data_IF_252404995516
#
_entry.id   IF_252404995516
#
_cell.length_a   1.000
_cell.length_b   1.000
_cell.length_c   1.000
_cell.angle_alpha   90.00
_cell.angle_beta   90.00
_cell.angle_gamma   90.00
#
_symmetry.space_group_name_H-M   'P 1'
#
loop_
_entity.id
_entity.type
_entity.pdbx_description
1 polymer ?
#
# COMPACT_ATOMS: atom_id res chain seq x y z
N UNK A 1 24.07 67.95 -35.18
CA UNK A 1 24.74 68.82 -33.88
C UNK A 1 25.68 67.92 -33.52
N UNK A 2 27.01 68.05 -33.12
CA UNK A 2 28.18 68.79 -32.75
C UNK A 2 27.70 69.33 -31.22
N UNK A 3 28.75 69.47 -30.36
CA UNK A 3 30.23 69.91 -30.78
C UNK A 3 31.10 68.66 -30.09
N UNK A 4 32.24 68.56 -30.42
CA UNK A 4 33.40 69.76 -30.91
C UNK A 4 34.46 70.13 -30.62
N UNK A 5 35.86 69.32 -30.64
CA UNK A 5 36.90 69.50 -30.18
C UNK A 5 37.37 70.86 -30.36
N UNK A 6 37.83 71.81 -28.99
CA UNK A 6 38.73 73.14 -28.71
C UNK A 6 40.30 72.72 -29.19
N UNK A 7 40.60 73.50 -29.64
CA UNK A 7 42.15 73.47 -30.25
C UNK A 7 42.71 74.87 -30.04
N UNK A 8 43.99 74.77 -29.16
CA UNK A 8 45.46 75.04 -29.64
C UNK A 8 45.89 76.23 -30.05
N UNK A 9 46.93 76.97 -30.09
CA UNK A 9 47.56 78.19 -30.51
C UNK A 9 48.13 79.26 -29.42
N UNK A 10 48.68 80.54 -29.55
CA UNK A 10 50.61 80.08 -29.75
C UNK A 10 51.33 81.24 -29.03
N UNK A 11 52.68 80.08 -28.73
CA UNK A 11 53.81 81.31 -29.24
C UNK A 11 54.55 82.53 -28.47
N UNK A 12 55.15 82.37 -27.77
CA UNK A 12 55.72 83.97 -27.73
C UNK A 12 57.45 84.24 -26.72
N UNK A 13 58.27 84.19 -27.22
CA UNK A 13 59.64 84.20 -26.75
C UNK A 13 60.35 85.87 -27.58
N UNK A 14 62.02 86.29 -27.34
CA UNK A 14 62.10 85.99 -26.02
C UNK A 14 62.76 87.52 -25.77
N UNK A 15 64.23 87.64 -24.57
CA UNK A 15 65.19 88.87 -24.67
C UNK A 15 64.42 90.18 -23.61
N UNK A 16 65.40 90.48 -22.84
CA UNK A 16 66.92 90.30 -22.97
C UNK A 16 67.46 90.89 -21.23
N UNK A 17 68.35 90.14 -20.29
CA UNK A 17 69.64 90.88 -19.53
C UNK A 17 69.92 92.16 -19.71
N UNK A 18 70.12 92.93 -18.34
CA UNK A 18 71.36 92.52 -17.80
C UNK A 18 71.19 93.46 -16.27
N UNK A 19 71.81 93.05 -15.71
CA UNK A 19 73.17 92.63 -14.67
C UNK A 19 73.44 92.56 -13.60
N UNK A 20 74.35 91.89 -12.53
CA UNK A 20 74.70 92.25 -11.25
C UNK A 20 73.92 92.33 -9.85
N UNK A 21 74.10 91.87 -8.75
CA UNK A 21 75.23 91.25 -7.88
C UNK A 21 74.18 91.05 -6.43
N UNK A 22 74.25 90.35 -5.68
CA UNK A 22 75.61 89.02 -5.33
C UNK A 22 75.09 88.12 -4.08
N UNK A 23 75.72 86.98 -4.11
CA UNK A 23 75.84 86.46 -2.61
C UNK A 23 74.48 85.38 -2.60
N UNK A 24 75.27 84.04 -2.02
CA UNK A 24 75.07 82.87 -1.31
C UNK A 24 73.52 81.96 -1.26
N UNK A 25 73.20 81.43 -1.88
CA UNK A 25 73.44 79.48 -0.89
C UNK A 25 73.10 78.51 -2.23
N UNK A 26 73.19 76.99 -1.12
CA UNK A 26 73.12 75.92 -1.98
C UNK A 26 72.32 75.07 -2.03
N UNK A 27 71.60 74.15 -2.55
CA UNK A 27 71.34 73.15 -2.55
C UNK A 27 69.57 71.93 -2.72
N UNK A 28 69.67 71.37 -3.84
CA UNK A 28 68.32 70.28 -4.02
C UNK A 28 66.95 70.59 -4.01
N UNK A 29 66.60 69.92 -5.17
CA UNK A 29 66.25 68.45 -4.19
C UNK A 29 66.68 66.96 -5.26
N UNK A 30 66.54 65.95 -4.62
CA UNK A 30 67.12 64.76 -5.15
C UNK A 30 66.37 63.53 -4.38
N UNK A 31 65.40 63.76 -3.68
CA UNK A 31 65.07 62.85 -2.60
C UNK A 31 63.85 62.21 -3.44
N UNK A 32 63.24 62.91 -4.06
CA UNK A 32 61.76 63.03 -4.25
C UNK A 32 61.04 61.37 -5.03
N UNK A 33 62.09 60.39 -5.95
CA UNK A 33 62.33 59.42 -6.39
C UNK A 33 62.06 57.89 -5.60
N UNK A 34 62.90 58.24 -4.38
CA UNK A 34 63.07 57.49 -4.14
C UNK A 34 61.80 57.07 -2.71
N UNK A 35 61.25 57.93 -2.16
CA UNK A 35 60.39 57.46 -1.14
C UNK A 35 58.90 57.50 -1.60
N UNK A 36 59.02 58.05 -3.14
CA UNK A 36 57.76 57.03 -3.57
C UNK A 36 57.75 55.72 -4.27
N UNK A 37 58.91 55.24 -4.37
CA UNK A 37 59.02 53.96 -3.83
C UNK A 37 59.17 52.64 -3.24
N UNK A 38 59.52 53.43 -1.78
CA UNK A 38 59.01 52.90 -0.45
C UNK A 38 58.07 52.99 0.15
N UNK A 39 57.05 54.04 -0.48
CA UNK A 39 55.67 53.78 0.13
C UNK A 39 55.01 52.63 -0.64
N UNK A 40 55.12 52.46 -2.20
CA UNK A 40 54.37 51.15 -3.05
C UNK A 40 55.02 49.87 -2.55
N UNK A 41 55.98 49.97 -1.83
CA UNK A 41 56.37 48.70 -1.52
C UNK A 41 55.98 48.31 0.43
N UNK A 42 56.02 49.35 1.04
CA UNK A 42 55.19 49.78 1.99
C UNK A 42 53.25 49.39 2.02
N UNK A 43 52.57 49.70 1.19
CA UNK A 43 51.22 49.70 0.49
C UNK A 43 51.23 48.09 -0.26
N UNK A 44 51.85 46.96 -0.41
CA UNK A 44 52.38 45.65 -1.19
C UNK A 44 51.64 44.66 -0.15
N UNK A 45 51.92 44.86 0.93
CA UNK A 45 51.99 43.78 2.01
C UNK A 45 50.69 43.07 2.67
N UNK A 46 49.36 43.83 2.48
CA UNK A 46 48.12 44.13 3.17
C UNK A 46 46.93 43.44 2.06
N UNK A 47 47.27 42.10 1.77
CA UNK A 47 46.26 41.27 0.62
C UNK A 47 45.81 39.73 1.46
N UNK A 48 44.41 40.37 2.01
CA UNK A 48 44.75 38.60 3.16
C UNK A 48 44.54 37.65 2.32
N UNK A 49 45.24 37.31 1.07
CA UNK A 49 44.89 36.37 0.13
C UNK A 49 45.12 34.62 0.91
N UNK A 50 44.28 33.78 1.53
CA UNK A 50 44.44 32.54 2.08
C UNK A 50 44.70 32.93 3.35
N UNK A 51 43.65 32.47 4.31
CA UNK A 51 43.88 32.22 5.85
C UNK A 51 44.48 31.35 5.85
N UNK A 52 45.61 31.12 7.16
CA UNK A 52 46.38 30.08 7.73
C UNK A 52 46.11 28.87 7.30
N UNK A 53 47.19 27.60 7.30
CA UNK A 53 46.51 26.15 7.14
C UNK A 53 46.08 25.83 8.52
N UNK A 54 45.89 26.84 9.72
CA UNK A 54 45.22 26.48 10.72
C UNK A 54 43.76 26.74 10.54
N UNK A 55 43.26 27.78 10.23
CA UNK A 55 41.93 28.57 9.97
C UNK A 55 41.27 27.41 8.75
N UNK A 56 41.92 26.61 7.47
CA UNK A 56 41.71 25.84 6.55
C UNK A 56 40.97 24.31 7.43
N UNK A 57 42.23 24.01 8.71
CA UNK A 57 42.21 23.36 9.37
C UNK A 57 40.27 23.23 10.11
N UNK A 58 40.28 24.43 11.20
CA UNK A 58 39.12 24.92 12.24
C UNK A 58 38.37 24.72 10.99
N UNK A 59 37.67 25.31 9.99
CA UNK A 59 36.88 25.33 8.76
C UNK A 59 36.28 23.84 8.43
N UNK A 60 37.19 23.11 8.12
CA UNK A 60 36.93 21.91 7.78
C UNK A 60 36.42 21.30 9.05
N UNK A 61 37.10 21.67 10.14
CA UNK A 61 36.36 20.84 11.34
C UNK A 61 34.76 21.33 11.75
N UNK A 62 34.65 22.43 12.07
CA UNK A 62 33.33 22.83 11.56
C UNK A 62 32.28 22.33 10.55
N UNK A 63 33.22 21.69 9.30
CA UNK A 63 32.22 21.52 8.22
C UNK A 63 31.86 20.27 8.56
N UNK A 64 32.99 18.90 9.00
CA UNK A 64 32.64 18.03 9.57
C UNK A 64 31.76 17.85 10.91
N UNK A 65 31.72 18.58 11.67
CA UNK A 65 30.91 18.36 13.02
C UNK A 65 29.63 18.46 12.23
N UNK A 66 28.99 19.65 11.72
CA UNK A 66 27.31 19.79 11.22
C UNK A 66 27.49 18.45 10.16
N UNK A 67 28.00 18.17 9.65
CA UNK A 67 28.17 16.71 8.85
C UNK A 67 27.59 15.22 9.79
N UNK A 68 28.43 15.60 10.77
CA UNK A 68 27.92 14.49 11.53
C UNK A 68 26.67 14.97 12.81
N UNK A 69 26.19 16.03 13.12
CA UNK A 69 24.94 16.53 13.38
C UNK A 69 23.66 16.29 12.32
N UNK A 70 24.19 16.72 10.96
CA UNK A 70 23.32 16.10 10.03
C UNK A 70 23.05 14.49 10.16
N UNK A 71 23.90 13.48 10.08
CA UNK A 71 23.97 11.50 10.39
C UNK A 71 23.29 11.61 11.56
N UNK A 72 23.67 12.18 12.78
CA UNK A 72 22.74 12.25 13.88
C UNK A 72 21.31 12.04 14.19
N UNK A 73 20.95 12.99 13.08
CA UNK A 73 19.45 13.42 13.35
C UNK A 73 18.74 12.87 12.15
N UNK A 74 19.52 11.97 10.96
CA UNK A 74 18.90 11.17 9.94
C UNK A 74 18.94 9.65 10.50
N UNK A 75 20.11 9.40 11.42
CA UNK A 75 20.20 8.00 12.08
C UNK A 75 18.99 7.91 13.20
N UNK A 76 18.69 9.04 13.75
CA UNK A 76 17.79 9.17 15.18
C UNK A 76 16.10 8.91 14.12
N UNK A 77 16.34 9.27 13.19
CA UNK A 77 14.58 9.46 12.67
C UNK A 77 14.75 8.09 11.54
N UNK A 78 15.47 7.38 10.93
CA UNK A 78 15.64 6.15 10.70
C UNK A 78 15.04 4.93 12.19
N UNK A 79 16.11 5.38 13.15
CA UNK A 79 15.30 4.51 14.41
C UNK A 79 14.16 4.65 14.60
N UNK A 80 13.56 5.74 14.46
CA UNK A 80 12.14 6.28 15.23
C UNK A 80 10.89 5.15 13.77
N UNK A 81 11.10 5.56 12.64
CA UNK A 81 10.84 4.86 11.66
C UNK A 81 10.82 3.56 11.36
N UNK A 82 11.72 2.97 11.91
CA UNK A 82 12.40 1.20 11.91
C UNK A 82 11.36 0.53 13.09
N UNK A 83 11.27 1.72 14.44
CA UNK A 83 10.21 1.12 15.48
C UNK A 83 8.97 1.07 15.33
N UNK A 84 8.59 2.54 14.39
CA UNK A 84 7.12 2.24 14.12
C UNK A 84 6.99 0.71 13.27
N UNK A 85 7.65 0.69 12.26
CA UNK A 85 6.94 -0.52 11.19
C UNK A 85 7.37 -1.78 11.97
N UNK A 86 8.05 -2.06 13.12
CA UNK A 86 8.18 -3.21 13.44
C UNK A 86 6.65 -3.04 14.50
N UNK A 87 6.18 -2.37 15.19
CA UNK A 87 4.87 -1.94 15.89
C UNK A 87 3.77 -2.52 14.80
N UNK A 88 3.95 -1.80 13.64
CA UNK A 88 3.05 -1.66 12.64
C UNK A 88 2.54 -3.74 11.91
N UNK A 89 4.17 -3.93 11.89
CA UNK A 89 4.53 -5.84 11.81
C UNK A 89 3.76 -6.32 12.39
N UNK A 90 3.77 -6.06 14.05
CA UNK A 90 3.24 -6.60 15.33
C UNK A 90 2.12 -6.98 15.22
N UNK A 91 1.27 -5.13 14.72
CA UNK A 91 -0.20 -5.34 14.65
C UNK A 91 -0.83 -6.35 13.28
N UNK A 92 -0.21 -6.07 12.31
CA UNK A 92 -0.24 -7.40 10.99
C UNK A 92 -0.41 -8.51 11.21
N UNK A 93 0.75 -8.74 12.31
CA UNK A 93 0.97 -10.32 12.64
C UNK A 93 -0.38 -10.67 13.96
N UNK A 94 -1.14 -9.89 15.01
CA UNK A 94 -1.75 -10.51 15.69
C UNK A 94 -3.13 -10.13 14.68
N UNK A 95 -3.39 -9.35 13.55
CA UNK A 95 -5.04 -9.45 12.75
C UNK A 95 -4.63 -10.49 12.06
N UNK A 96 -3.52 -10.83 11.23
CA UNK A 96 -3.58 -12.25 10.59
C UNK A 96 -3.55 -13.49 11.39
N UNK A 97 -3.46 -13.41 12.92
CA UNK A 97 -3.74 -15.09 13.38
C UNK A 97 -5.36 -14.53 14.06
N UNK A 98 -5.75 -13.42 14.05
CA UNK A 98 -7.52 -13.64 14.00
C UNK A 98 -7.92 -14.22 12.92
N UNK A 99 -7.68 -13.64 11.76
CA UNK A 99 -8.30 -13.74 10.29
C UNK A 99 -7.92 -15.44 10.39
N UNK A 100 -7.31 -16.15 10.77
CA UNK A 100 -6.97 -17.06 10.32
C UNK A 100 -7.61 -18.19 11.53
N UNK A 101 -7.60 -17.84 12.80
CA UNK A 101 -8.19 -18.70 13.71
C UNK A 101 -9.64 -18.80 13.06
N UNK A 102 -10.63 -17.35 12.68
CA UNK A 102 -12.12 -16.77 12.23
C UNK A 102 -12.31 -17.39 11.35
N UNK A 103 -11.14 -18.16 10.00
CA UNK A 103 -11.53 -18.73 8.72
C UNK A 103 -11.45 -20.51 9.22
N UNK A 104 -10.16 -20.52 9.89
CA UNK A 104 -10.80 -21.97 10.30
C UNK A 104 -12.26 -22.44 10.90
N UNK A 105 -12.57 -21.45 12.05
CA UNK A 105 -14.08 -22.22 12.45
C UNK A 105 -15.15 -21.74 11.64
N UNK A 106 -15.16 -21.03 10.44
CA UNK A 106 -15.95 -20.96 9.68
C UNK A 106 -15.72 -22.46 8.55
N UNK A 107 -14.61 -22.56 8.36
CA UNK A 107 -14.10 -24.18 7.26
C UNK A 107 -14.67 -25.13 8.48
N UNK A 108 -14.38 -25.53 9.52
CA UNK A 108 -14.97 -26.48 10.37
C UNK A 108 -16.90 -26.20 10.62
N UNK A 109 -17.01 -24.94 10.87
CA UNK A 109 -18.98 -25.36 10.16
C UNK A 109 -18.93 -25.12 9.71
N UNK A 110 -19.04 -25.21 8.05
CA UNK A 110 -18.92 -25.33 6.67
C UNK A 110 -18.91 -27.18 6.59
N UNK A 111 -17.61 -27.72 7.16
CA UNK A 111 -17.77 -29.25 7.37
C UNK A 111 -19.22 -29.64 8.11
N UNK A 112 -19.47 -29.55 9.36
CA UNK A 112 -20.28 -29.82 10.11
C UNK A 112 -21.98 -29.60 9.03
N UNK A 113 -22.12 -28.90 8.39
CA UNK A 113 -23.28 -28.29 7.76
C UNK A 113 -23.25 -29.62 5.71
N UNK A 114 -21.97 -29.84 5.69
CA UNK A 114 -22.01 -30.94 4.78
C UNK A 114 -22.18 -32.17 5.36
N UNK A 115 -21.98 -32.35 6.65
CA UNK A 115 -22.33 -33.81 6.86
C UNK A 115 -23.64 -33.73 7.39
N UNK A 116 -24.46 -32.91 7.59
CA UNK A 116 -26.12 -32.58 7.97
C UNK A 116 -26.25 -32.66 6.82
N UNK A 117 -25.72 -32.32 5.20
CA UNK A 117 -26.89 -32.36 4.34
C UNK A 117 -26.84 -33.97 3.99
N UNK A 118 -25.59 -34.55 4.43
CA UNK A 118 -25.63 -36.06 3.42
C UNK A 118 -26.10 -36.59 4.43
N UNK A 119 -26.66 -36.73 5.79
CA UNK A 119 -27.23 -37.10 6.59
C UNK A 119 -28.42 -37.08 5.89
N UNK A 120 -29.48 -35.74 5.82
CA UNK A 120 -30.86 -35.52 5.66
C UNK A 120 -30.93 -36.10 4.59
N UNK A 121 -30.00 -36.33 3.50
CA UNK A 121 -30.31 -36.64 2.15
C UNK A 121 -30.64 -38.26 2.05
N UNK A 122 -30.03 -39.41 3.27
CA UNK A 122 -29.65 -40.47 3.50
C UNK A 122 -31.06 -40.56 4.65
N UNK A 123 -31.76 -40.18 5.15
CA UNK A 123 -32.69 -39.69 5.89
C UNK A 123 -33.95 -39.60 5.16
N UNK A 124 -33.94 -38.86 4.28
CA UNK A 124 -34.69 -38.89 2.95
C UNK A 124 -35.11 -39.88 2.26
N UNK A 125 -33.66 -40.24 1.56
CA UNK A 125 -34.26 -41.76 0.86
C UNK A 125 -34.44 -42.62 1.32
N UNK A 126 -34.29 -43.24 2.78
CA UNK A 126 -34.88 -44.05 3.76
C UNK A 126 -36.40 -43.72 3.76
N UNK A 127 -36.82 -42.68 4.16
CA UNK A 127 -38.18 -42.12 4.03
C UNK A 127 -39.18 -42.68 3.02
N UNK A 128 -38.74 -42.59 1.72
CA UNK A 128 -39.18 -42.56 0.66
C UNK A 128 -39.49 -44.47 0.33
N UNK A 129 -38.19 -44.91 0.57
CA UNK A 129 -38.00 -45.89 0.86
C UNK A 129 -39.46 -46.95 1.71
N UNK A 130 -39.20 -46.23 2.58
CA UNK A 130 -40.12 -46.98 3.60
C UNK A 130 -41.54 -46.42 3.02
N UNK A 131 -41.99 -45.28 2.57
CA UNK A 131 -43.53 -44.65 1.75
C UNK A 131 -43.84 -45.70 0.76
N UNK A 132 -42.75 -46.20 -0.22
CA UNK A 132 -43.13 -46.68 -1.00
C UNK A 132 -43.27 -48.67 -0.46
N UNK A 133 -42.70 -48.78 -0.09
CA UNK A 133 -42.93 -50.01 0.53
C UNK A 133 -44.19 -50.06 1.60
N UNK A 134 -44.50 -49.61 2.38
CA UNK A 134 -46.00 -49.11 2.98
C UNK A 134 -47.31 -48.71 1.99
N UNK A 135 -46.73 -48.77 0.91
CA UNK A 135 -47.97 -48.34 -0.09
C UNK A 135 -47.92 -49.56 -1.23
N UNK A 136 -47.16 -49.41 -1.51
CA UNK A 136 -46.77 -50.58 -2.72
C UNK A 136 -47.87 -51.69 -2.97
N UNK A 137 -48.58 -51.89 -1.88
CA UNK A 137 -49.92 -52.92 -1.64
C UNK A 137 -51.00 -52.48 -2.16
N UNK A 138 -51.25 -50.85 -1.74
CA UNK A 138 -52.59 -50.11 -1.73
C UNK A 138 -53.17 -49.73 -3.35
N UNK A 139 -53.78 -49.89 -3.51
CA UNK A 139 -54.71 -49.55 -4.81
C UNK A 139 -55.29 -48.37 -4.60
N UNK A 140 -55.31 -47.20 -5.08
CA UNK A 140 -55.99 -45.78 -4.83
C UNK A 140 -57.18 -46.18 -6.88
N UNK A 141 -58.41 -46.62 -6.17
CA UNK A 141 -59.25 -45.95 -7.13
C UNK A 141 -59.53 -44.51 -7.50
N UNK A 142 -59.84 -44.21 -8.66
CA UNK A 142 -60.81 -42.92 -8.78
C UNK A 142 -61.48 -42.80 -9.67
N UNK A 143 -62.63 -41.84 -10.12
CA UNK A 143 -63.80 -41.81 -11.23
C UNK A 143 -64.75 -42.38 -10.39
N UNK A 144 -64.90 -43.40 -9.50
CA UNK A 144 -66.09 -43.80 -9.01
C UNK A 144 -66.93 -42.71 -8.41
N UNK A 145 -68.44 -42.79 -8.33
CA UNK A 145 -69.10 -41.98 -8.10
C UNK A 145 -69.43 -42.14 -6.24
N UNK A 146 -69.42 -40.92 -5.60
CA UNK A 146 -69.87 -41.26 -3.86
C UNK A 146 -70.84 -41.87 -3.95
N UNK A 147 -71.17 -42.80 -2.93
CA UNK A 147 -71.46 -43.89 -2.82
C UNK A 147 -72.35 -45.03 -3.36
N UNK A 148 -71.58 -44.82 -4.03
CA UNK A 148 -71.58 -46.28 -5.39
C UNK A 148 -71.76 -47.52 -4.40
N UNK A 149 -70.90 -47.46 -4.10
CA UNK A 149 -70.44 -48.75 -2.95
C UNK A 149 -71.27 -49.53 -1.83
N UNK A 150 -72.61 -48.08 -1.50
CA UNK A 150 -73.54 -48.71 -0.79
C UNK A 150 -72.76 -48.50 0.70
N UNK A 151 -73.03 -50.09 0.97
CA UNK A 151 -72.83 -50.09 2.50
C UNK A 151 -71.89 -51.37 2.40
N UNK A 152 -71.18 -52.00 1.45
CA UNK A 152 -70.04 -52.95 1.83
C UNK A 152 -69.43 -52.84 0.17
N UNK A 153 -68.23 -51.96 0.85
CA UNK A 153 -67.15 -52.04 -0.01
C UNK A 153 -66.42 -53.06 -0.91
N UNK A 154 -66.42 -54.31 0.47
CA UNK A 154 -65.87 -55.98 -0.29
C UNK A 154 -66.94 -56.02 -1.02
N UNK A 155 -68.23 -56.01 -1.35
CA UNK A 155 -68.92 -56.78 -2.00
C UNK A 155 -69.01 -56.14 -3.27
N UNK A 156 -68.98 -54.77 -3.15
CA UNK A 156 -68.95 -53.72 -4.66
C UNK A 156 -67.49 -53.82 -5.44
N UNK A 157 -66.35 -54.27 -4.92
CA UNK A 157 -65.36 -54.36 -5.65
C UNK A 157 -65.23 -56.00 -5.79
N UNK A 158 -65.94 -56.90 -5.03
CA UNK A 158 -65.59 -58.50 -6.16
C UNK A 158 -67.04 -58.43 -7.10
N UNK A 159 -67.51 -57.19 -7.20
CA UNK A 159 -68.74 -57.54 -8.64
C UNK A 159 -68.16 -56.47 -9.88
N UNK A 160 -67.72 -55.13 -9.36
CA UNK A 160 -67.00 -54.30 -10.09
C UNK A 160 -65.52 -54.75 -10.48
N UNK A 161 -64.68 -55.05 -9.80
CA UNK A 161 -63.25 -55.25 -10.78
C UNK A 161 -63.10 -56.55 -11.57
N UNK A 162 -63.82 -57.79 -11.31
CA UNK A 162 -64.19 -58.73 -12.41
C UNK A 162 -64.88 -58.05 -14.13
N UNK A 163 -65.89 -57.32 -14.00
CA UNK A 163 -66.66 -56.69 -14.86
C UNK A 163 -65.36 -55.53 -15.99
N UNK A 164 -64.55 -54.62 -14.54
CA UNK A 164 -63.73 -53.46 -15.35
C UNK A 164 -62.55 -54.35 -15.82
N UNK A 165 -62.14 -55.37 -15.49
CA UNK A 165 -61.07 -55.84 -15.61
C UNK A 165 -61.02 -57.44 -16.69
N UNK A 166 -62.67 -57.72 -17.14
CA UNK A 166 -62.68 -58.65 -17.85
C UNK A 166 -61.73 -60.23 -17.07
N UNK A 167 -61.07 -60.03 -16.06
CA UNK A 167 -60.36 -61.32 -15.38
C UNK A 167 -61.45 -61.80 -14.35
N UNK A 168 -61.91 -63.38 -14.54
CA UNK A 168 -62.77 -63.98 -13.55
C UNK A 168 -61.63 -64.52 -12.60
N UNK A 169 -61.53 -63.81 -11.10
CA UNK A 169 -61.04 -64.21 -10.19
C UNK A 169 -61.15 -65.66 -9.79
N UNK A 170 -60.21 -66.56 -9.96
CA UNK A 170 -60.44 -68.07 -9.20
C UNK A 170 -60.52 -67.97 -7.58
N UNK A 171 -61.11 -69.28 -7.09
CA UNK A 171 -61.04 -69.60 -5.40
C UNK A 171 -59.78 -68.80 -4.86
N UNK A 172 -59.84 -68.32 -3.93
CA UNK A 172 -58.50 -67.81 -3.22
C UNK A 172 -57.54 -69.12 -3.06
N UNK A 173 -56.12 -69.02 -3.64
CA UNK A 173 -55.35 -69.97 -3.92
C UNK A 173 -54.06 -69.91 -2.75
N UNK A 174 -54.21 -69.12 -1.48
CA UNK A 174 -53.78 -69.75 -0.46
C UNK A 174 -52.86 -70.82 0.20
N UNK A 175 -52.16 -71.56 0.24
CA UNK A 175 -52.04 -72.75 0.80
C UNK A 175 -51.77 -72.79 2.40
N UNK A 176 -52.97 -73.63 2.95
CA UNK A 176 -53.28 -73.00 4.57
C UNK A 176 -51.69 -73.44 5.34
N UNK A 177 -50.48 -73.18 5.22
CA UNK A 177 -49.37 -72.40 5.55
C UNK A 177 -48.86 -71.19 6.06
N UNK A 178 -49.59 -70.59 7.16
CA UNK A 178 -49.26 -69.64 7.54
C UNK A 178 -49.33 -68.62 8.55
N UNK A 179 -49.36 -69.89 9.69
CA UNK A 179 -49.99 -69.21 11.34
C UNK A 179 -48.60 -68.59 12.15
N UNK A 180 -48.75 -66.83 11.79
CA UNK A 180 -47.95 -66.02 12.36
C UNK A 180 -48.24 -65.70 13.81
N UNK A 181 -47.28 -66.02 14.61
CA UNK A 181 -47.43 -65.68 16.48
C UNK A 181 -46.70 -63.87 16.15
#
# INVERSE_FOLDING_TARGET
>A
MATGKSGDKPSGKPARQLLFSEALQYSHPLASLRDSQLMNLLTATDKPEQGTTMDRILQNSTAVDRRLEGIDSTVSTMAAETKSIHLDIAGFQSRVSDLHQRVGAVEDHLNTVTDWDRELLFLHRKLVDLEDRSSRDNVRFFGFPEHSEWTDVQAFLKETLPTLTGISFGPPHWSSKGHII
#
